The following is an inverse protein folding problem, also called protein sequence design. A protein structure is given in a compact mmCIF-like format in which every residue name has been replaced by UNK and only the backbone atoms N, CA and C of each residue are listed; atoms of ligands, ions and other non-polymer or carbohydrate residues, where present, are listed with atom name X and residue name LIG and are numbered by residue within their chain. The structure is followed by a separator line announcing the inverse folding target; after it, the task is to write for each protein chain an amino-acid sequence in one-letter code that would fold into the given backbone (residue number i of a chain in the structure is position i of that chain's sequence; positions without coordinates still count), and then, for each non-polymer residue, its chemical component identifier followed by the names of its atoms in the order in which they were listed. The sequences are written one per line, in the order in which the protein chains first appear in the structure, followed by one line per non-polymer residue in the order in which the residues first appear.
data_IF_242418896865
#
_entry.id   IF_242418896865
#
_cell.length_a   1.000
_cell.length_b   1.000
_cell.length_c   1.000
_cell.angle_alpha   90.00
_cell.angle_beta   90.00
_cell.angle_gamma   90.00
#
_symmetry.space_group_name_H-M   'P 1'
#
loop_
_entity.id
_entity.type
_entity.pdbx_description
1 polymer ?
#
# COMPACT_ATOMS: atom_id res chain seq x y z
N UNK A 1 -4.59 6.38 -14.47
CA UNK A 1 -3.97 6.53 -12.82
C UNK A 1 -5.20 6.69 -12.21
N UNK A 2 -5.39 6.44 -10.85
CA UNK A 2 -6.32 6.34 -10.18
C UNK A 2 -7.00 7.74 -9.42
N UNK A 3 -5.94 8.73 -9.43
CA UNK A 3 -6.17 9.52 -8.69
C UNK A 3 -5.93 9.75 -7.10
N UNK A 4 -5.31 9.01 -6.57
CA UNK A 4 -5.03 9.17 -5.48
C UNK A 4 -3.47 9.58 -4.99
N UNK A 5 -3.26 10.45 -4.36
CA UNK A 5 -1.83 10.99 -4.13
C UNK A 5 -1.31 10.08 -2.69
N UNK A 6 -2.02 10.28 -1.65
CA UNK A 6 -1.42 9.94 -0.53
C UNK A 6 -2.86 9.05 0.23
N UNK A 7 -2.27 7.81 0.62
CA UNK A 7 -3.17 7.17 1.47
C UNK A 7 -2.97 6.58 3.23
N UNK A 8 -3.66 6.66 4.05
CA UNK A 8 -3.75 5.94 5.31
C UNK A 8 -4.08 4.25 5.17
N UNK A 9 -2.90 3.72 5.51
CA UNK A 9 -3.09 2.13 6.20
C UNK A 9 -3.98 1.86 7.36
N UNK A 10 -4.94 1.55 7.33
CA UNK A 10 -5.69 0.70 8.32
C UNK A 10 -5.67 -0.48 8.80
N UNK A 11 -5.67 -1.69 7.51
CA UNK A 11 -5.57 -3.11 8.24
C UNK A 11 -4.88 -3.82 6.51
N UNK A 12 -4.29 -4.64 7.30
CA UNK A 12 -3.47 -5.82 5.89
C UNK A 12 -4.36 -6.64 5.88
N UNK A 13 -4.83 -7.55 4.70
CA UNK A 13 -6.12 -8.62 3.99
C UNK A 13 -5.19 -9.63 4.03
N UNK A 14 -6.03 -10.58 4.71
CA UNK A 14 -5.48 -11.86 4.77
C UNK A 14 -4.45 -12.54 5.66
N UNK A 15 -3.94 -11.55 6.75
CA UNK A 15 -3.18 -11.76 7.80
C UNK A 15 -4.10 -11.46 9.14
N UNK A 16 -3.85 -12.95 9.77
CA UNK A 16 -4.40 -12.33 11.34
C UNK A 16 -3.44 -11.51 12.20
N UNK A 17 -3.33 -10.70 12.81
CA UNK A 17 -2.57 -9.79 13.66
C UNK A 17 -1.08 -9.73 13.27
N UNK A 18 -0.66 -9.61 11.72
CA UNK A 18 0.37 -9.15 11.34
C UNK A 18 0.49 -7.35 11.22
N UNK A 19 1.53 -7.09 12.38
CA UNK A 19 1.87 -5.69 12.08
C UNK A 19 2.49 -4.76 11.06
N UNK A 20 2.83 -5.82 9.72
CA UNK A 20 3.91 -4.87 9.07
C UNK A 20 3.53 -5.89 7.70
N UNK A 21 2.88 -5.23 6.47
CA UNK A 21 3.09 -5.68 5.10
C UNK A 21 4.36 -5.28 4.59
N UNK A 22 3.96 -6.35 2.98
CA UNK A 22 5.42 -6.48 2.18
C UNK A 22 5.00 -6.39 0.92
N UNK A 23 6.01 -6.31 0.29
CA UNK A 23 5.63 -6.50 -1.46
C UNK A 23 4.49 -7.45 -1.39
N UNK A 24 3.31 -6.98 -2.39
CA UNK A 24 2.75 -8.52 -2.54
C UNK A 24 1.45 -8.07 -2.00
N UNK A 25 1.43 -7.57 -0.53
CA UNK A 25 0.27 -7.92 0.35
C UNK A 25 -0.75 -6.88 0.13
N UNK A 26 -1.70 -7.20 -0.22
CA UNK A 26 -3.25 -6.53 0.21
C UNK A 26 -3.70 -5.67 1.22
N UNK A 27 -3.96 -4.22 1.37
CA UNK A 27 -4.02 -3.34 2.00
C UNK A 27 -5.67 -3.39 1.88
N UNK A 28 -6.36 -2.15 2.69
CA UNK A 28 -7.03 -2.06 3.18
C UNK A 28 -6.54 -0.52 3.73
N UNK A 29 -6.95 0.48 2.94
CA UNK A 29 -6.37 1.84 2.84
C UNK A 29 -7.69 3.07 2.62
N UNK A 30 -7.49 4.46 3.60
CA UNK A 30 -8.26 5.53 3.36
C UNK A 30 -7.57 6.57 2.68
N UNK A 31 -8.37 7.31 1.58
CA UNK A 31 -7.71 8.00 0.59
C UNK A 31 -7.39 9.44 1.61
N UNK A 32 -6.67 9.70 1.55
CA UNK A 32 -6.31 10.89 2.75
C UNK A 32 -6.14 12.56 1.54
N UNK A 33 -5.37 12.03 0.44
CA UNK A 33 -5.25 12.97 -0.61
C UNK A 33 -5.34 13.11 -1.65
N UNK A 34 -6.29 13.65 -2.57
CA UNK A 34 -7.05 12.87 -3.63
C UNK A 34 -6.67 13.97 -4.83
N UNK A 35 -6.60 13.85 -6.22
CA UNK A 35 -6.29 15.07 -7.56
C UNK A 35 -8.14 15.28 -7.33
N UNK A 36 -8.65 17.13 -7.59
CA UNK A 36 -9.74 16.83 -7.48
C UNK A 36 -9.96 16.74 -9.13
N UNK A 37 -11.39 16.37 -9.18
CA UNK A 37 -11.72 15.43 -11.01
C UNK A 37 -11.64 14.17 -11.32
N UNK A 38 -11.36 13.55 -10.01
CA UNK A 38 -11.01 12.24 -10.36
C UNK A 38 -12.06 11.59 -9.79
N UNK A 39 -12.76 10.34 -10.09
CA UNK A 39 -13.43 9.37 -9.59
C UNK A 39 -13.29 8.79 -8.00
N UNK A 40 -11.79 9.18 -7.45
CA UNK A 40 -11.49 8.90 -6.22
C UNK A 40 -11.87 9.97 -5.22
N UNK A 41 -12.81 10.21 -4.16
CA UNK A 41 -12.93 11.16 -3.43
C UNK A 41 -12.12 10.58 -1.81
N UNK A 42 -11.63 12.26 -1.18
CA UNK A 42 -11.47 11.67 -0.17
C UNK A 42 -11.94 11.28 0.99
N UNK A 43 -11.23 10.55 1.69
CA UNK A 43 -11.49 9.86 2.82
C UNK A 43 -12.51 8.64 2.22
N UNK A 44 -12.21 8.22 1.20
CA UNK A 44 -13.08 6.73 1.00
C UNK A 44 -11.83 6.07 0.65
N UNK A 45 -12.36 4.92 1.35
CA UNK A 45 -12.17 3.51 1.50
C UNK A 45 -11.81 2.51 0.28
N UNK A 46 -10.55 2.05 0.03
CA UNK A 46 -9.99 1.36 -0.97
C UNK A 46 -9.19 0.72 -1.11
N UNK A 47 -9.00 -0.45 -1.74
CA UNK A 47 -8.13 -1.45 -1.59
C UNK A 47 -6.84 -1.36 -2.16
N UNK A 48 -5.81 -1.63 -2.11
CA UNK A 48 -4.08 -1.29 -2.61
C UNK A 48 -3.18 -2.62 -2.40
N UNK A 49 -2.41 -2.76 -3.20
CA UNK A 49 -1.50 -3.26 -3.64
C UNK A 49 -0.08 -2.86 -3.25
N UNK A 50 0.64 -3.66 -2.12
CA UNK A 50 2.09 -2.58 -1.95
C UNK A 50 3.31 -3.39 -3.03
N UNK A 51 3.76 -2.12 -3.65
CA UNK A 51 4.51 -2.02 -5.26
C UNK A 51 5.97 -2.42 -4.46
N UNK A 52 6.10 -1.32 -3.62
CA UNK A 52 7.22 -0.69 -3.44
C UNK A 52 7.68 -0.25 -2.03
N UNK A 53 8.54 -0.53 -0.77
CA UNK A 53 9.35 -0.53 0.02
C UNK A 53 10.55 -0.23 0.41
N UNK A 54 10.59 1.14 0.86
CA UNK A 54 11.64 1.47 2.01
C UNK A 54 12.90 0.12 2.67
N UNK A 55 11.19 -0.59 3.38
CA UNK A 55 12.39 -1.36 3.89
C UNK A 55 12.47 -2.64 3.09
N UNK A 56 14.09 -3.40 2.66
CA UNK A 56 14.77 -4.32 2.37
C UNK A 56 13.62 -5.37 2.47
N UNK A 57 14.07 -5.84 1.09
CA UNK A 57 13.18 -7.12 0.90
C UNK A 57 13.89 -8.00 0.33
N UNK A 58 14.22 -9.15 1.41
CA UNK A 58 15.20 -10.49 0.88
C UNK A 58 14.72 -11.38 0.22
N UNK A 59 15.33 -11.74 -0.57
CA UNK A 59 14.54 -13.01 -1.80
C UNK A 59 15.01 -14.31 -0.86
N UNK A 60 14.77 -15.20 -1.88
CA UNK A 60 14.99 -16.59 -1.78
C UNK A 60 16.32 -16.86 -2.01
N UNK A 61 16.84 -16.42 -3.12
CA UNK A 61 17.79 -16.18 -3.50
C UNK A 61 19.18 -15.69 -3.42
N UNK A 62 18.85 -14.96 -2.25
CA UNK A 62 19.88 -14.38 -1.81
C UNK A 62 19.98 -12.50 -1.72
N UNK A 63 19.35 -12.37 -2.99
CA UNK A 63 19.26 -10.98 -3.34
C UNK A 63 18.70 -10.20 -2.12
N UNK A 64 19.07 -8.96 -2.00
CA UNK A 64 17.91 -7.78 -1.45
C UNK A 64 17.55 -6.74 -1.70
N UNK A 65 16.33 -6.37 -2.05
CA UNK A 65 15.89 -5.18 -3.16
C UNK A 65 14.92 -4.31 -2.25
N UNK A 66 15.64 -3.06 -2.23
CA UNK A 66 14.97 -1.46 -1.40
C UNK A 66 14.76 -1.02 -2.13
N UNK A 67 13.41 -0.21 -2.06
CA UNK A 67 13.37 0.98 -3.02
C UNK A 67 13.39 2.20 -2.20
N UNK A 68 13.51 3.55 -3.12
CA UNK A 68 13.48 4.91 -2.66
C UNK A 68 12.14 5.54 -2.18
#
# INVERSE_FOLDING_TARGET
NSGARKLMCIRILGASNRKYANIGDVIIAVVGEAVPNMPLKKSGIVRAVVVRTRKELKRDNGMIIRFD
#
